data_IF_232081292368
#
_entry.id   IF_232081292368
#
_cell.length_a   1.000
_cell.length_b   1.000
_cell.length_c   1.000
_cell.angle_alpha   90.00
_cell.angle_beta   90.00
_cell.angle_gamma   90.00
#
_symmetry.space_group_name_H-M   'P 1'
#
loop_
_entity.id
_entity.type
_entity.pdbx_description
1 polymer ?
#
# COMPACT_ATOMS: atom_id res chain seq x y z
N UNK A 1 -6.37 15.75 44.00
CA UNK A 1 -7.43 14.85 43.32
C UNK A 1 -7.22 14.31 42.54
N UNK A 2 -7.06 12.43 42.90
CA UNK A 2 -6.97 12.14 41.53
C UNK A 2 -8.51 11.64 40.59
N UNK A 3 -8.34 12.22 39.45
CA UNK A 3 -9.72 12.27 38.62
C UNK A 3 -10.04 10.75 38.68
N UNK A 4 -11.05 10.07 39.33
CA UNK A 4 -11.37 8.93 38.74
C UNK A 4 -11.41 9.18 37.38
N UNK A 5 -11.25 8.16 36.59
CA UNK A 5 -11.00 8.21 35.10
C UNK A 5 -12.66 7.60 35.16
N UNK A 6 -13.01 7.75 34.34
CA UNK A 6 -14.75 7.19 33.81
C UNK A 6 -14.69 5.77 33.42
N UNK A 7 -14.84 4.85 33.54
CA UNK A 7 -14.87 3.60 33.48
C UNK A 7 -16.37 3.11 32.36
N UNK A 8 -16.93 3.94 32.02
CA UNK A 8 -18.14 4.00 31.22
C UNK A 8 -17.89 3.37 29.99
N UNK A 9 -18.94 2.02 29.45
CA UNK A 9 -19.16 1.95 27.97
C UNK A 9 -19.74 2.57 27.38
N UNK A 10 -19.34 2.94 25.71
CA UNK A 10 -20.30 3.87 25.01
C UNK A 10 -20.99 2.82 24.09
N UNK A 11 -22.30 2.82 23.92
CA UNK A 11 -23.11 2.06 22.67
C UNK A 11 -23.02 2.68 20.99
N UNK A 12 -22.55 3.92 20.90
CA UNK A 12 -21.93 4.69 19.90
C UNK A 12 -21.03 5.73 20.37
N UNK A 13 -20.11 6.50 19.24
CA UNK A 13 -19.15 7.14 19.60
C UNK A 13 -19.92 8.54 19.19
N UNK A 14 -21.35 9.14 19.07
CA UNK A 14 -21.45 10.34 18.83
C UNK A 14 -21.83 11.32 20.05
N UNK A 15 -21.53 10.47 20.97
CA UNK A 15 -21.99 11.38 22.59
C UNK A 15 -20.69 12.11 22.78
N UNK A 16 -21.00 13.30 23.36
CA UNK A 16 -20.02 14.70 23.80
C UNK A 16 -18.92 13.86 24.94
N UNK A 17 -19.73 13.20 25.47
CA UNK A 17 -18.62 12.08 26.74
C UNK A 17 -18.06 11.04 26.72
N UNK A 18 -17.95 10.60 25.49
CA UNK A 18 -16.73 9.87 24.39
C UNK A 18 -15.71 10.45 24.09
N UNK A 19 -16.13 11.72 23.46
CA UNK A 19 -15.12 12.40 22.81
C UNK A 19 -14.06 13.58 23.90
N UNK A 20 -14.91 13.59 24.55
CA UNK A 20 -14.27 14.37 26.13
C UNK A 20 -13.34 13.12 26.91
N UNK A 21 -13.91 12.11 27.04
CA UNK A 21 -12.80 10.80 27.81
C UNK A 21 -11.80 10.65 27.03
N UNK A 22 -12.14 10.37 25.49
CA UNK A 22 -11.32 10.42 24.46
C UNK A 22 -9.83 11.52 24.49
N UNK A 23 -10.45 12.51 24.75
CA UNK A 23 -9.44 13.84 24.89
C UNK A 23 -8.66 13.85 26.51
N UNK A 24 -9.32 13.20 27.10
CA UNK A 24 -8.68 12.89 28.75
C UNK A 24 -7.41 11.67 28.49
N UNK A 25 -7.54 10.99 27.61
CA UNK A 25 -6.33 9.95 27.52
C UNK A 25 -4.99 11.02 26.97
N UNK A 26 -5.19 12.07 26.05
CA UNK A 26 -3.51 12.90 25.98
C UNK A 26 -2.93 13.20 27.37
N UNK A 27 -3.78 13.42 28.52
CA UNK A 27 -3.26 13.55 29.22
C UNK A 27 -2.79 12.88 30.27
N UNK A 28 -3.20 11.16 29.85
CA UNK A 28 -2.36 10.01 30.70
C UNK A 28 -1.04 9.86 30.27
N UNK A 29 0.71 10.21 31.01
CA UNK A 29 1.59 10.01 30.36
C UNK A 29 1.47 8.29 30.31
N UNK A 30 0.62 7.61 31.32
CA UNK A 30 0.77 6.02 30.48
C UNK A 30 0.19 5.94 29.41
N UNK A 31 -0.80 6.16 29.50
CA UNK A 31 -1.76 5.94 27.34
C UNK A 31 -0.68 6.59 26.80
N UNK A 32 -0.24 7.88 26.56
CA UNK A 32 1.19 8.33 26.02
C UNK A 32 2.56 7.23 25.50
N UNK A 33 2.87 6.71 26.26
CA UNK A 33 4.15 5.55 26.52
C UNK A 33 4.01 4.83 25.53
N UNK A 34 2.22 4.04 25.96
CA UNK A 34 1.58 3.05 25.26
C UNK A 34 1.08 3.33 23.90
N UNK A 35 0.96 4.57 23.68
CA UNK A 35 0.85 4.65 22.14
C UNK A 35 2.14 5.15 21.19
N UNK A 36 2.91 5.89 21.92
CA UNK A 36 4.14 5.84 21.86
C UNK A 36 4.97 4.01 21.04
N UNK A 37 4.53 3.44 22.14
CA UNK A 37 5.21 1.80 21.76
C UNK A 37 4.34 1.11 21.07
N UNK A 38 2.95 1.32 21.02
CA UNK A 38 2.57 0.49 19.71
C UNK A 38 2.41 1.89 18.50
N UNK A 39 3.04 2.81 18.13
CA UNK A 39 2.96 3.55 16.84
C UNK A 39 4.15 2.93 16.63
N UNK A 40 5.65 2.54 17.63
CA UNK A 40 6.94 2.25 16.92
C UNK A 40 6.54 0.55 16.53
N UNK A 41 5.69 0.18 17.17
CA UNK A 41 5.51 -1.66 16.64
C UNK A 41 4.75 -1.30 14.97
N UNK A 42 3.93 -0.11 14.88
CA UNK A 42 3.06 -0.09 13.78
C UNK A 42 4.17 -0.11 12.67
N UNK A 43 5.10 0.75 13.11
CA UNK A 43 6.41 1.34 12.06
C UNK A 43 7.11 0.08 11.85
N UNK A 44 7.21 -0.17 12.37
CA UNK A 44 8.18 -2.13 12.59
C UNK A 44 7.69 -3.04 11.65
N UNK A 45 6.34 -2.92 11.73
CA UNK A 45 5.39 -4.15 10.99
C UNK A 45 5.17 -3.81 9.34
N UNK A 46 5.18 -2.39 9.23
CA UNK A 46 5.00 -1.78 7.69
C UNK A 46 5.68 -2.43 6.62
N UNK A 47 6.98 -3.27 6.87
CA UNK A 47 7.87 -4.25 6.05
C UNK A 47 7.21 -5.26 5.70
N UNK A 48 6.73 -5.54 6.52
CA UNK A 48 5.91 -7.65 6.78
C UNK A 48 4.65 -7.52 6.13
N UNK A 49 4.11 -6.84 5.11
CA UNK A 49 3.27 -7.61 4.39
C UNK A 49 3.25 -9.19 3.53
N UNK A 50 2.38 -9.93 4.37
CA UNK A 50 2.40 -10.95 3.38
C UNK A 50 1.24 -11.12 2.50
N UNK A 51 2.24 -11.56 1.33
CA UNK A 51 1.60 -11.65 -0.13
C UNK A 51 0.95 -12.56 -0.69
N UNK A 52 -0.29 -12.86 -0.79
CA UNK A 52 -0.84 -14.11 -1.07
C UNK A 52 -0.80 -14.36 -2.84
N UNK A 53 -1.03 -12.93 -3.46
CA UNK A 53 -0.46 -12.75 -5.04
C UNK A 53 -0.04 -11.23 -5.11
N UNK A 54 1.13 -10.88 -6.19
CA UNK A 54 1.17 -9.95 -6.95
C UNK A 54 -0.16 -9.09 -6.87
N UNK A 55 0.49 -7.82 -5.77
CA UNK A 55 -0.30 -6.54 -5.56
C UNK A 55 -1.48 -7.11 -4.50
N UNK A 56 -1.81 -8.19 -3.72
CA UNK A 56 -2.54 -8.91 -2.84
C UNK A 56 -1.99 -9.03 -1.52
N UNK A 57 -1.58 -7.89 -1.03
CA UNK A 57 -1.21 -8.24 0.63
C UNK A 57 -1.73 -7.69 1.29
N UNK A 58 -1.64 -8.45 2.66
CA UNK A 58 -2.17 -7.98 3.84
C UNK A 58 -0.59 -7.89 4.87
N UNK A 59 -0.97 -6.40 5.13
CA UNK A 59 -0.39 -5.85 5.56
C UNK A 59 -0.21 -5.85 7.45
N UNK A 60 0.79 -6.34 7.90
CA UNK A 60 0.78 -6.75 9.53
C UNK A 60 0.22 -5.49 10.35
N UNK A 61 0.64 -4.31 9.97
CA UNK A 61 0.66 -3.38 10.77
C UNK A 61 -0.60 -2.59 10.93
N UNK A 62 -1.52 -3.14 10.38
CA UNK A 62 -3.16 -2.65 10.86
C UNK A 62 -3.41 -3.65 12.37
N UNK A 63 -2.86 -4.75 12.87
CA UNK A 63 -2.54 -5.27 13.85
C UNK A 63 -2.71 -4.24 14.93
N UNK A 64 -1.25 -4.00 14.88
CA UNK A 64 -0.73 -2.79 15.78
C UNK A 64 -1.94 -1.67 16.01
N UNK A 65 -2.37 -0.90 14.88
CA UNK A 65 -3.07 -0.01 14.45
C UNK A 65 -4.72 -0.22 15.47
N UNK A 66 -5.32 -1.35 14.88
CA UNK A 66 -6.10 -2.40 15.75
C UNK A 66 -6.49 -2.28 17.17
N UNK A 67 -5.27 -2.62 17.42
CA UNK A 67 -5.21 -2.63 18.97
C UNK A 67 -5.34 -1.32 19.33
N UNK A 68 -3.92 -0.06 18.96
CA UNK A 68 -3.75 0.87 19.71
C UNK A 68 -4.98 1.79 19.76
N UNK A 69 -5.60 1.95 18.61
CA UNK A 69 -7.12 2.24 18.20
C UNK A 69 -7.73 1.88 19.79
N UNK A 70 -8.08 0.72 19.80
CA UNK A 70 -8.75 0.44 21.03
C UNK A 70 -8.58 0.60 22.24
N UNK A 71 -7.25 0.87 22.53
CA UNK A 71 -6.57 1.37 23.99
C UNK A 71 -6.56 2.71 23.90
N UNK A 72 -6.36 3.63 23.11
CA UNK A 72 -5.90 4.98 23.66
C UNK A 72 -6.92 6.12 22.68
N UNK A 73 -7.61 5.10 21.94
CA UNK A 73 -8.73 6.00 21.19
C UNK A 73 -8.60 6.88 19.72
N UNK A 74 -9.77 7.78 19.73
CA UNK A 74 -9.20 8.33 18.18
C UNK A 74 -8.29 9.64 18.70
N UNK A 75 -8.35 10.36 19.92
CA UNK A 75 -7.80 11.76 20.34
C UNK A 75 -6.01 11.35 20.27
N UNK A 76 -6.15 10.26 20.78
CA UNK A 76 -4.45 10.19 20.65
C UNK A 76 -3.48 9.24 19.33
N UNK A 77 -5.09 8.37 18.69
CA UNK A 77 -4.51 7.98 17.19
C UNK A 77 -4.56 8.68 16.56
N UNK A 78 -4.86 9.61 16.25
CA UNK A 78 -4.55 10.98 15.03
C UNK A 78 -3.19 11.15 15.41
N UNK A 79 -2.42 11.65 15.94
CA UNK A 79 -0.78 11.82 16.26
C UNK A 79 -0.06 10.80 16.26
N UNK A 80 -0.66 9.56 16.75
CA UNK A 80 0.39 8.36 16.62
C UNK A 80 0.22 8.08 14.94
N UNK A 81 -1.01 8.22 14.07
CA UNK A 81 -0.92 7.97 13.16
C UNK A 81 -0.72 8.97 11.63
N UNK A 82 -0.38 10.31 12.20
CA UNK A 82 0.84 11.07 11.36
C UNK A 82 1.95 10.77 11.95
N UNK A 83 2.71 10.47 12.93
CA UNK A 83 3.73 10.22 13.13
C UNK A 83 4.24 8.83 12.60
N UNK A 84 3.33 7.69 12.43
CA UNK A 84 3.27 6.22 11.68
C UNK A 84 3.56 6.70 10.80
N UNK A 85 2.89 7.01 10.14
CA UNK A 85 3.10 7.23 8.64
C UNK A 85 4.48 8.02 7.75
N UNK A 86 4.59 9.33 8.55
CA UNK A 86 5.54 10.30 8.47
C UNK A 86 7.07 9.29 8.77
N UNK A 87 7.13 9.13 9.52
CA UNK A 87 8.31 7.94 10.19
C UNK A 87 8.53 6.91 9.37
N UNK A 88 7.64 6.34 9.82
CA UNK A 88 7.28 4.85 8.72
C UNK A 88 7.90 5.34 7.09
N UNK A 89 7.39 5.93 6.40
CA UNK A 89 8.17 6.93 4.94
C UNK A 89 9.22 7.06 5.32
N UNK A 90 9.98 7.67 6.35
CA UNK A 90 11.57 7.97 6.42
C UNK A 90 12.12 6.59 6.49
N UNK A 91 11.54 5.73 7.01
CA UNK A 91 12.47 4.62 7.37
C UNK A 91 12.23 3.39 6.18
N UNK A 92 11.43 3.23 5.69
CA UNK A 92 10.85 2.50 4.59
C UNK A 92 10.34 3.04 3.21
N UNK A 93 11.05 3.92 2.49
CA UNK A 93 10.62 4.84 1.75
C UNK A 93 10.09 4.23 0.35
N UNK A 94 8.33 4.08 0.29
CA UNK A 94 8.23 3.31 -0.70
C UNK A 94 7.28 4.37 -1.86
N UNK A 95 7.68 4.36 -3.15
CA UNK A 95 7.41 5.93 -4.25
C UNK A 95 7.75 7.29 -3.61
N UNK A 96 7.21 7.86 -3.93
CA UNK A 96 7.40 9.66 -4.07
C UNK A 96 6.14 9.98 -2.62
N UNK A 97 6.60 10.45 -1.77
CA UNK A 97 5.87 11.00 -0.68
C UNK A 97 4.42 12.05 -0.77
N UNK A 98 3.51 11.33 -0.74
CA UNK A 98 2.45 12.77 -1.21
C UNK A 98 2.16 12.53 0.09
N UNK A 99 1.70 13.93 0.95
CA UNK A 99 1.42 14.33 2.51
C UNK A 99 -0.22 13.94 2.25
N UNK A 100 -1.01 13.63 1.57
CA UNK A 100 -2.18 13.57 1.67
C UNK A 100 -2.94 12.13 1.80
N UNK A 101 -1.88 11.24 1.85
CA UNK A 101 -1.95 9.91 2.06
C UNK A 101 -2.08 9.37 3.92
N UNK A 102 -1.53 10.52 4.43
CA UNK A 102 -1.70 10.50 5.95
C UNK A 102 -3.24 10.58 6.64
N UNK A 103 -3.95 10.67 5.89
CA UNK A 103 -5.54 11.04 5.75
C UNK A 103 -6.01 9.53 5.76
N UNK A 104 -5.43 8.89 5.15
CA UNK A 104 -6.08 7.30 5.23
C UNK A 104 -5.56 6.68 6.22
N UNK A 105 -4.40 6.89 7.03
CA UNK A 105 -3.91 6.57 7.99
C UNK A 105 -4.66 6.91 9.36
N UNK A 106 -4.78 7.67 9.02
CA UNK A 106 -6.15 8.91 10.37
C UNK A 106 -7.59 8.13 10.17
N UNK A 107 -7.54 8.13 9.05
CA UNK A 107 -9.42 7.44 8.83
C UNK A 107 -9.12 6.34 9.39
N UNK A 108 -8.52 5.36 9.01
CA UNK A 108 -8.26 4.04 9.57
C UNK A 108 -8.34 4.12 11.30
N UNK A 109 -7.27 4.90 11.42
CA UNK A 109 -7.23 4.44 13.15
C UNK A 109 -8.22 5.26 13.62
N UNK A 110 -8.97 5.84 13.42
CA UNK A 110 -10.41 6.86 13.38
C UNK A 110 -11.56 5.87 13.73
N UNK A 111 -11.66 4.73 12.38
CA UNK A 111 -12.67 4.10 12.17
C UNK A 111 -12.63 2.82 13.34
N UNK A 112 -11.17 2.31 13.53
CA UNK A 112 -10.92 1.52 14.51
C UNK A 112 -11.59 1.75 16.05
N UNK A 113 -10.92 3.19 16.32
CA UNK A 113 -11.52 3.12 17.61
C UNK A 113 -12.78 3.88 17.73
N UNK A 114 -13.82 4.54 17.13
CA UNK A 114 -15.21 4.85 17.19
C UNK A 114 -15.99 3.32 17.78
N UNK A 115 -15.13 2.22 16.36
CA UNK A 115 -15.75 0.89 16.96
C UNK A 115 -15.22 0.13 18.12
N UNK A 116 -14.44 0.38 18.86
CA UNK A 116 -13.47 -0.56 19.31
C UNK A 116 -13.25 -0.10 20.97
N UNK A 117 -12.43 1.70 20.73
CA UNK A 117 -12.61 2.34 22.40
C UNK A 117 -14.03 2.22 22.93
N UNK A 118 -13.34 1.97 24.24
CA UNK A 118 -14.81 1.64 25.24
C UNK A 118 -15.95 1.73 24.92
N UNK A 119 -16.22 -0.12 24.03
CA UNK A 119 -17.46 -0.35 23.58
C UNK A 119 -16.84 -1.67 24.28
N UNK A 120 -18.22 -1.85 24.01
CA UNK A 120 -18.81 -3.68 24.24
C UNK A 120 -18.15 -4.49 23.16
N UNK A 121 -16.96 -5.30 23.56
CA UNK A 121 -15.91 -5.72 22.32
C UNK A 121 -16.63 -6.83 21.72
N UNK A 122 -16.85 -7.22 20.40
CA UNK A 122 -17.50 -8.27 19.90
C UNK A 122 -17.01 -8.65 18.62
N UNK A 123 -16.90 -9.90 18.37
CA UNK A 123 -16.01 -9.93 16.40
C UNK A 123 -17.10 -9.52 15.59
N UNK A 124 -18.53 -8.88 15.85
CA UNK A 124 -19.03 -8.09 14.84
C UNK A 124 -18.77 -6.79 14.66
N UNK A 125 -18.00 -6.27 15.62
CA UNK A 125 -17.86 -4.86 15.82
C UNK A 125 -16.27 -4.66 15.10
N UNK A 126 -15.24 -5.61 14.92
CA UNK A 126 -14.08 -6.30 14.64
C UNK A 126 -14.21 -5.86 12.65
N UNK A 127 -15.45 -7.08 12.56
CA UNK A 127 -15.83 -7.03 10.85
C UNK A 127 -16.21 -6.12 10.42
N UNK A 128 -17.48 -4.92 11.13
CA UNK A 128 -17.66 -3.61 10.39
C UNK A 128 -16.99 -3.08 10.37
N UNK A 129 -15.79 -3.17 11.41
CA UNK A 129 -14.47 -1.59 11.16
C UNK A 129 -13.58 -1.90 10.30
N UNK A 130 -13.60 -3.49 9.71
CA UNK A 130 -12.39 -4.03 8.70
C UNK A 130 -13.08 -3.45 7.13
N UNK A 131 -14.74 -3.86 7.22
CA UNK A 131 -15.53 -3.19 6.24
C UNK A 131 -15.22 -1.65 5.86
N UNK A 132 -15.70 -0.91 7.37
CA UNK A 132 -15.76 0.31 6.67
C UNK A 132 -14.19 1.06 6.30
N UNK A 133 -13.27 0.02 6.90
CA UNK A 133 -11.79 0.64 6.48
C UNK A 133 -11.63 0.37 4.94
N UNK A 134 -11.94 -0.92 4.75
CA UNK A 134 -12.07 -1.24 3.21
C UNK A 134 -12.72 -0.81 2.34
N UNK A 135 -13.87 -0.06 2.43
CA UNK A 135 -14.38 0.67 1.65
C UNK A 135 -14.54 1.82 1.88
N UNK A 136 -14.33 2.27 3.23
CA UNK A 136 -14.77 3.96 2.90
C UNK A 136 -12.47 4.27 2.87
N UNK A 137 -12.18 3.87 3.38
CA UNK A 137 -10.43 4.01 3.24
C UNK A 137 -9.70 3.82 2.26
N UNK A 138 -9.44 2.49 1.81
CA UNK A 138 -8.71 1.82 0.71
C UNK A 138 -9.61 1.97 -0.77
N UNK A 139 -10.93 1.98 -0.43
CA UNK A 139 -11.14 1.76 -1.76
C UNK A 139 -11.82 4.14 -2.20
N UNK A 140 -12.84 4.32 -1.53
CA UNK A 140 -13.14 5.98 -1.97
C UNK A 140 -12.25 6.39 -1.62
N UNK A 141 -11.46 6.60 -0.13
CA UNK A 141 -10.57 7.95 -0.16
C UNK A 141 -9.37 7.49 -0.60
N UNK A 142 -8.96 6.13 -0.85
CA UNK A 142 -7.47 6.10 -1.77
C UNK A 142 -7.43 6.66 -3.18
N UNK A 143 -8.61 6.06 -3.50
CA UNK A 143 -9.04 6.49 -4.87
C UNK A 143 -9.03 8.37 -5.02
N UNK A 144 -9.84 8.77 -4.33
CA UNK A 144 -9.50 10.23 -4.44
C UNK A 144 -8.16 11.08 -3.94
N UNK A 145 -7.44 9.97 -3.10
CA UNK A 145 -5.88 10.77 -3.11
C UNK A 145 -4.97 10.26 -4.36
N UNK A 146 -5.06 9.46 -4.77
CA UNK A 146 -4.56 8.76 -6.09
C UNK A 146 -5.16 10.24 -7.24
N UNK A 147 -5.98 10.39 -7.49
CA UNK A 147 -6.59 11.15 -8.47
C UNK A 147 -5.97 12.52 -8.18
N UNK A 148 -5.79 13.13 -6.84
CA UNK A 148 -5.34 14.16 -6.31
C UNK A 148 -4.10 14.21 -6.79
N UNK A 149 -3.23 13.39 -6.17
CA UNK A 149 -1.49 13.29 -6.49
C UNK A 149 -1.88 12.94 -8.05
N UNK A 150 -2.05 12.37 -8.75
CA UNK A 150 -1.95 12.53 -10.06
C UNK A 150 -2.48 13.90 -11.05
N UNK A 151 -3.18 14.99 -10.76
CA UNK A 151 -3.96 15.99 -10.82
C UNK A 151 -2.74 17.01 -10.30
N UNK A 152 -1.90 17.02 -9.36
CA UNK A 152 -1.11 18.06 -8.42
C UNK A 152 0.39 17.80 -9.32
N UNK A 153 0.79 16.86 -9.50
CA UNK A 153 1.98 15.89 -10.43
C UNK A 153 1.58 16.74 -11.89
N UNK A 154 0.52 17.66 -12.54
CA UNK A 154 0.34 17.43 -13.70
C UNK A 154 0.13 16.68 -14.60
N UNK A 155 -0.64 15.55 -14.42
CA UNK A 155 -0.97 14.72 -15.59
C UNK A 155 -2.37 14.30 -14.95
N UNK A 156 -3.36 15.21 -15.73
CA UNK A 156 -4.93 14.77 -15.48
C UNK A 156 -5.63 13.85 -16.25
N UNK A 157 -5.07 13.58 -17.50
CA UNK A 157 -5.54 12.43 -17.89
C UNK A 157 -5.84 10.64 -16.74
N UNK A 158 -4.19 10.59 -16.29
CA UNK A 158 -3.51 9.64 -15.62
C UNK A 158 -4.76 10.06 -13.96
N UNK A 159 -5.09 10.98 -13.68
CA UNK A 159 -5.80 11.27 -12.57
C UNK A 159 -7.52 10.95 -13.25
N UNK A 160 -7.49 11.37 -14.31
CA UNK A 160 -8.93 10.30 -14.68
C UNK A 160 -8.87 9.31 -14.58
N UNK A 161 -8.10 8.48 -15.11
CA UNK A 161 -8.35 6.94 -15.23
C UNK A 161 -7.81 6.57 -13.97
N UNK A 162 -7.02 7.25 -12.80
CA UNK A 162 -7.19 6.59 -11.72
C UNK A 162 -8.22 6.70 -11.15
N UNK A 163 -9.41 7.41 -11.06
CA UNK A 163 -10.84 6.91 -10.52
C UNK A 163 -11.56 6.23 -11.54
N UNK A 164 -11.61 5.83 -12.86
CA UNK A 164 -12.39 5.59 -13.45
C UNK A 164 -11.99 4.42 -13.97
N UNK A 165 -10.76 3.87 -13.57
CA UNK A 165 -9.54 3.22 -14.82
C UNK A 165 -9.31 1.54 -13.89
N UNK A 166 -9.08 0.43 -14.31
CA UNK A 166 -8.81 -0.65 -14.25
C UNK A 166 -7.94 -0.51 -12.98
N UNK A 167 -7.25 0.14 -12.35
CA UNK A 167 -6.24 -0.28 -10.97
C UNK A 167 -7.73 0.30 -9.65
N UNK A 168 -8.89 0.87 -10.04
CA UNK A 168 -10.19 1.44 -8.86
C UNK A 168 -11.24 -0.08 -9.29
N UNK A 169 -11.38 -0.97 -10.51
CA UNK A 169 -11.48 -2.08 -10.03
C UNK A 169 -11.02 -2.91 -9.81
N UNK A 170 -9.47 -3.52 -9.96
CA UNK A 170 -9.05 -4.30 -9.29
C UNK A 170 -8.36 -3.92 -7.67
N UNK A 171 -8.26 -2.51 -7.27
CA UNK A 171 -8.31 -1.97 -5.78
C UNK A 171 -9.59 -2.35 -4.75
N UNK A 172 -11.02 -2.24 -5.26
CA UNK A 172 -12.34 -2.15 -5.43
C UNK A 172 -12.28 -4.24 -5.17
N UNK A 173 -11.87 -5.39 -6.01
CA UNK A 173 -12.01 -6.82 -6.14
C UNK A 173 -11.31 -7.35 -4.65
N UNK A 174 -9.88 -6.90 -5.10
CA UNK A 174 -8.99 -6.96 -4.06
C UNK A 174 -9.31 -6.49 -2.38
N UNK A 175 -9.93 -5.44 -2.23
CA UNK A 175 -10.94 -4.89 -0.43
C UNK A 175 -11.54 -5.90 -0.18
N UNK A 176 -12.69 -5.86 -1.15
CA UNK A 176 -14.30 -6.95 -0.38
C UNK A 176 -13.57 -8.38 -0.99
N UNK A 177 -12.67 -8.60 -1.61
CA UNK A 177 -12.19 -10.17 -1.31
C UNK A 177 -11.29 -10.62 0.05
N UNK A 178 -10.85 -9.56 0.47
CA UNK A 178 -9.81 -10.24 1.42
C UNK A 178 -10.29 -9.00 2.59
N UNK A 179 -11.46 -8.51 2.65
CA UNK A 179 -11.89 -8.17 4.20
C UNK A 179 -12.27 -9.25 5.04
N UNK A 180 -12.78 -10.11 4.33
CA UNK A 180 -13.29 -11.29 5.39
C UNK A 180 -11.79 -11.83 5.87
N UNK A 181 -11.00 -12.29 5.48
CA UNK A 181 -9.69 -12.76 6.12
C UNK A 181 -8.91 -11.85 7.36
N UNK A 182 -8.85 -10.62 6.58
CA UNK A 182 -8.26 -9.92 7.59
C UNK A 182 -9.05 -9.34 8.77
N UNK A 183 -10.52 -9.44 8.44
CA UNK A 183 -11.42 -9.46 9.97
C UNK A 183 -11.33 -10.84 10.71
N UNK A 184 -10.96 -11.72 10.35
CA UNK A 184 -10.59 -12.98 11.29
C UNK A 184 -9.05 -12.18 11.71
N UNK A 185 -8.22 -12.12 11.01
CA UNK A 185 -6.87 -12.45 11.05
C UNK A 185 -6.79 -11.02 12.35
N UNK A 186 -7.63 -9.92 12.53
CA UNK A 186 -7.41 -8.91 13.25
C UNK A 186 -8.16 -9.46 14.37
N UNK A 187 -9.32 -10.07 14.53
CA UNK A 187 -9.88 -10.54 16.02
C UNK A 187 -8.85 -12.01 16.31
N UNK A 188 -8.18 -12.80 15.67
CA UNK A 188 -7.84 -13.62 16.27
C UNK A 188 -6.81 -12.96 17.25
N UNK A 189 -5.98 -11.99 16.47
CA UNK A 189 -4.92 -11.20 17.03
C UNK A 189 -5.46 -9.97 18.52
N UNK A 190 -6.53 -9.78 18.43
CA UNK A 190 -7.38 -9.24 19.46
C UNK A 190 -7.76 -10.01 20.39
N UNK A 191 -8.33 -11.06 20.28
CA UNK A 191 -8.50 -12.08 21.14
C UNK A 191 -7.43 -12.78 21.82
N UNK A 192 -6.25 -12.86 21.20
CA UNK A 192 -5.00 -13.03 22.05
C UNK A 192 -4.45 -12.39 22.95
N UNK A 193 -4.61 -11.45 22.69
CA UNK A 193 -4.31 -10.01 23.44
C UNK A 193 -4.66 -10.07 24.46
N UNK A 194 -5.88 -9.74 24.47
CA UNK A 194 -7.17 -9.48 25.00
C UNK A 194 -7.35 -10.20 26.58
N UNK A 195 -6.55 -10.97 27.30
CA UNK A 195 -5.85 -11.20 28.39
C UNK A 195 -5.14 -9.95 28.99
N UNK A 196 -3.96 -10.03 28.28
CA UNK A 196 -2.70 -8.96 28.34
C UNK A 196 -3.41 -7.63 28.81
N UNK A 197 -3.68 -7.73 27.60
CA UNK A 197 -4.43 -5.99 27.75
C UNK A 197 -5.37 -5.37 29.18
N UNK A 198 -6.49 -6.33 29.44
CA UNK A 198 -6.92 -6.65 30.49
C UNK A 198 -6.11 -6.59 32.04
N UNK A 199 -5.40 -6.99 32.55
CA UNK A 199 -4.37 -7.23 33.31
C UNK A 199 -3.48 -6.18 32.94
N UNK A 200 -3.44 -5.68 32.29
CA UNK A 200 -2.62 -3.70 32.56
C UNK A 200 -3.39 -3.07 32.55
N UNK A 201 -4.98 -3.35 32.89
CA UNK A 201 -5.78 -1.84 32.69
C UNK A 201 -5.98 -0.93 31.58
N UNK A 202 -5.92 -1.69 30.51
CA UNK A 202 -5.78 -0.60 29.15
C UNK A 202 -7.14 -0.49 28.33
N UNK A 203 -8.21 -1.68 28.98
CA UNK A 203 -9.48 -1.82 28.12
C UNK A 203 -10.39 -1.47 29.43
N UNK A 204 -11.84 -1.23 29.38
CA UNK A 204 -12.61 -1.26 30.02
C UNK A 204 -13.74 -1.85 30.27
N UNK A 205 -13.69 -2.88 28.86
CA UNK A 205 -14.60 -3.80 28.77
C UNK A 205 -14.25 -5.16 29.45
N UNK A 206 -14.53 -5.48 30.71
CA UNK A 206 -14.11 -6.60 31.20
C UNK A 206 -14.57 -8.03 30.80
N UNK A 207 -15.90 -8.12 30.31
CA UNK A 207 -16.40 -9.29 29.84
C UNK A 207 -16.48 -9.59 28.46
N UNK A 208 -15.22 -8.91 27.65
CA UNK A 208 -15.22 -8.65 26.14
C UNK A 208 -14.83 -10.29 25.93
N UNK A 209 -15.54 -10.81 24.87
CA UNK A 209 -15.41 -12.22 24.25
C UNK A 209 -15.32 -11.94 23.19
N UNK A 210 -14.44 -12.13 22.22
CA UNK A 210 -14.27 -11.69 20.86
C UNK A 210 -14.31 -13.78 20.19
N UNK A 211 -15.77 -14.18 20.53
CA UNK A 211 -15.87 -15.19 20.21
C UNK A 211 -16.86 -15.26 18.16
N UNK A 212 -16.30 -15.87 17.33
CA UNK A 212 -17.41 -15.93 16.26
C UNK A 212 -18.34 -16.87 16.45
N UNK A 213 -19.34 -16.92 16.03
CA UNK A 213 -20.34 -18.31 15.97
C UNK A 213 -19.67 -18.96 14.35
N UNK A 214 -19.88 -20.34 14.60
CA UNK A 214 -19.91 -20.98 13.32
C UNK A 214 -20.39 -20.20 11.91
N UNK A 215 -21.45 -19.99 12.00
CA UNK A 215 -21.86 -19.33 11.09
C UNK A 215 -21.34 -18.13 10.73
N UNK A 216 -20.80 -17.05 11.52
CA UNK A 216 -20.30 -16.47 11.15
C UNK A 216 -18.92 -16.48 10.31
N UNK A 217 -18.47 -17.46 10.63
CA UNK A 217 -16.82 -18.52 9.96
C UNK A 217 -17.24 -18.49 8.74
N UNK A 218 -18.32 -19.44 8.69
CA UNK A 218 -18.94 -20.04 7.14
C UNK A 218 -18.62 -18.90 6.32
N UNK A 219 -19.44 -18.17 7.22
CA UNK A 219 -20.16 -16.77 6.04
C UNK A 219 -18.82 -15.82 5.87
N UNK A 220 -17.88 -15.81 6.60
CA UNK A 220 -16.43 -15.49 5.99
C UNK A 220 -16.06 -15.59 5.16
N UNK A 221 -15.78 -17.22 5.00
CA UNK A 221 -14.86 -17.91 4.89
C UNK A 221 -15.30 -17.78 3.07
N UNK A 222 -17.10 -18.22 2.68
CA UNK A 222 -17.60 -18.07 1.68
C UNK A 222 -17.44 -16.76 0.33
N UNK A 223 -17.76 -15.58 1.51
CA UNK A 223 -17.44 -14.26 0.99
C UNK A 223 -16.15 -14.11 0.82
N UNK A 224 -14.92 -15.09 1.11
CA UNK A 224 -13.78 -15.08 0.63
C UNK A 224 -13.42 -15.56 -0.14
N UNK A 225 -13.36 -16.92 -0.22
CA UNK A 225 -13.95 -17.56 -1.60
C UNK A 225 -14.31 -17.12 -2.91
N UNK A 226 -15.90 -16.37 -2.26
CA UNK A 226 -16.51 -16.15 -3.63
C UNK A 226 -15.55 -14.78 -3.97
N UNK A 227 -15.39 -13.89 -3.48
CA UNK A 227 -14.73 -12.88 -4.03
C UNK A 227 -13.52 -12.88 -4.64
N UNK A 228 -12.70 -13.64 -3.70
CA UNK A 228 -11.57 -14.14 -4.54
C UNK A 228 -11.30 -15.03 -6.02
N UNK A 229 -12.19 -15.78 -5.91
CA UNK A 229 -12.79 -16.59 -7.31
C UNK A 229 -12.93 -15.76 -8.11
N UNK A 230 -14.33 -14.44 -8.01
CA UNK A 230 -14.89 -13.24 -8.77
C UNK A 230 -13.62 -12.67 -9.11
N UNK A 231 -12.41 -12.35 -8.58
CA UNK A 231 -11.75 -11.18 -8.93
C UNK A 231 -10.13 -12.17 -9.82
N UNK A 232 -10.04 -13.18 -9.85
CA UNK A 232 -9.56 -13.98 -10.22
C UNK A 232 -10.08 -14.24 -11.26
N UNK A 233 -11.32 -14.70 -11.75
CA UNK A 233 -12.18 -14.43 -12.48
C UNK A 233 -12.17 -13.52 -13.71
N UNK A 234 -12.20 -12.11 -13.20
CA UNK A 234 -12.90 -10.81 -13.74
C UNK A 234 -10.92 -10.92 -14.12
N UNK A 235 -10.24 -11.02 -13.53
CA UNK A 235 -8.80 -10.62 -14.03
C UNK A 235 -8.11 -11.68 -15.67
N UNK A 236 -8.75 -12.64 -15.28
CA UNK A 236 -8.31 -13.82 -16.16
C UNK A 236 -9.25 -13.38 -17.56
N UNK A 237 -10.50 -13.01 -17.18
CA UNK A 237 -11.41 -13.00 -18.13
C UNK A 237 -10.80 -11.69 -18.83
N UNK A 238 -10.34 -10.24 -18.22
CA UNK A 238 -10.37 -9.11 -19.11
C UNK A 238 -8.99 -8.59 -19.12
N UNK A 239 -8.15 -9.51 -18.66
CA UNK A 239 -6.43 -9.36 -18.88
C UNK A 239 -5.35 -10.40 -19.54
N UNK A 240 -6.78 -11.48 -20.42
CA UNK A 240 -5.93 -12.83 -20.84
C UNK A 240 -4.63 -13.96 -19.53
N UNK A 241 -4.89 -13.33 -18.36
CA UNK A 241 -4.05 -13.19 -16.94
C UNK A 241 -2.75 -13.47 -17.14
N UNK A 242 -1.90 -12.51 -17.46
CA UNK A 242 -0.48 -12.49 -17.12
C UNK A 242 -0.50 -11.47 -15.85
N UNK A 243 0.02 -11.96 -14.65
CA UNK A 243 0.30 -11.46 -13.59
C UNK A 243 1.74 -10.12 -14.10
N UNK A 244 0.57 -9.09 -13.42
CA UNK A 244 1.29 -7.74 -13.82
C UNK A 244 1.86 -7.08 -12.94
N UNK A 245 3.22 -7.22 -13.05
CA UNK A 245 3.81 -6.07 -12.21
C UNK A 245 4.41 -5.12 -13.41
N UNK A 246 4.45 -3.82 -12.62
CA UNK A 246 4.79 -2.27 -13.16
C UNK A 246 5.91 -2.28 -12.70
N UNK A 247 6.30 -1.29 -13.51
CA UNK A 247 7.79 -0.24 -12.62
C UNK A 247 7.35 0.36 -11.55
N UNK A 248 6.87 1.00 -11.24
CA UNK A 248 5.76 1.53 -10.09
C UNK A 248 5.55 0.88 -8.82
N UNK A 249 5.50 -0.33 -9.08
CA UNK A 249 5.31 -1.30 -7.82
C UNK A 249 6.79 -1.46 -6.78
N UNK A 250 7.74 -1.24 -7.55
CA UNK A 250 9.35 -1.51 -7.01
C UNK A 250 9.56 -0.07 -5.82
N UNK A 251 10.38 -0.39 -5.06
CA UNK A 251 11.09 0.59 -4.76
C UNK A 251 12.32 1.18 -5.71
N UNK A 252 12.83 2.34 -5.00
CA UNK A 252 13.48 3.17 -5.75
C UNK A 252 15.12 2.13 -6.31
N UNK A 253 15.42 1.34 -4.88
CA UNK A 253 16.55 0.22 -5.37
C UNK A 253 16.59 -0.67 -6.32
N UNK A 254 15.17 -1.23 -5.80
CA UNK A 254 14.62 -2.44 -6.91
C UNK A 254 14.82 -1.97 -8.27
N UNK A 255 14.49 -0.72 -8.72
CA UNK A 255 14.32 -0.25 -10.26
C UNK A 255 16.00 -0.06 -10.47
N UNK A 256 16.75 0.34 -9.80
CA UNK A 256 18.19 0.46 -10.37
C UNK A 256 18.63 -0.94 -10.60
N UNK A 257 18.58 -1.76 -9.93
CA UNK A 257 18.84 -3.07 -10.03
C UNK A 257 18.02 -4.00 -11.18
N UNK A 258 16.83 -3.54 -11.34
CA UNK A 258 16.33 -3.93 -12.38
C UNK A 258 16.73 -3.54 -13.96
N UNK A 259 17.04 -1.71 -14.26
CA UNK A 259 17.33 -1.39 -14.52
C UNK A 259 18.95 -1.85 -15.40
N UNK A 260 20.19 -2.24 -14.33
CA UNK A 260 20.91 -2.71 -14.76
C UNK A 260 20.99 -3.88 -15.04
N UNK A 261 20.13 -4.94 -15.09
CA UNK A 261 19.82 -6.35 -15.42
C UNK A 261 19.42 -6.26 -17.02
N UNK A 262 18.54 -4.76 -17.30
CA UNK A 262 17.59 -4.82 -18.25
C UNK A 262 18.58 -4.43 -19.50
N UNK A 263 19.52 -3.28 -19.32
CA UNK A 263 20.99 -2.96 -19.68
C UNK A 263 21.69 -4.36 -20.25
N UNK A 264 22.05 -4.74 -19.00
CA UNK A 264 22.85 -6.18 -19.19
C UNK A 264 22.33 -6.84 -20.60
N UNK A 265 21.38 -7.63 -20.37
CA UNK A 265 20.64 -8.25 -21.75
C UNK A 265 20.03 -7.20 -22.57
N UNK A 266 20.50 -6.23 -23.27
CA UNK A 266 20.20 -5.17 -24.04
C UNK A 266 21.35 -5.47 -24.55
N UNK A 267 22.32 -5.17 -24.20
CA UNK A 267 24.25 -4.87 -24.62
C UNK A 267 24.60 -6.52 -24.85
N UNK A 268 24.06 -7.32 -24.10
CA UNK A 268 24.43 -9.11 -24.89
C UNK A 268 23.67 -9.48 -26.12
N UNK A 269 22.66 -8.60 -26.39
CA UNK A 269 22.22 -9.19 -27.68
C UNK A 269 22.19 -8.10 -28.51
N UNK A 270 22.72 -6.70 -28.73
CA UNK A 270 22.53 -5.86 -29.57
C UNK A 270 23.67 -4.92 -29.64
N UNK A 271 24.61 -4.14 -30.27
CA UNK A 271 25.27 -3.11 -30.48
C UNK A 271 25.35 -1.60 -30.76
N UNK A 272 23.47 -1.80 -30.56
CA UNK A 272 23.15 -0.80 -31.59
C UNK A 272 23.45 0.89 -30.21
N UNK A 273 23.40 0.52 -28.83
CA UNK A 273 23.51 2.02 -28.35
C UNK A 273 24.47 2.03 -27.12
N UNK A 274 25.37 2.79 -26.70
CA UNK A 274 26.05 3.22 -25.50
C UNK A 274 25.76 2.88 -24.55
N UNK A 275 26.49 2.05 -23.33
CA UNK A 275 26.55 2.04 -22.28
C UNK A 275 25.79 2.75 -21.13
N UNK A 276 26.69 3.93 -21.06
CA UNK A 276 26.62 5.01 -20.43
C UNK A 276 25.62 5.70 -20.08
N UNK A 277 25.19 5.78 -21.41
CA UNK A 277 23.45 6.71 -21.82
C UNK A 277 22.59 6.13 -22.29
N UNK A 278 22.24 4.96 -21.69
CA UNK A 278 21.04 4.46 -21.75
C UNK A 278 20.38 3.59 -20.27
N UNK A 279 18.89 4.36 -20.60
CA UNK A 279 18.26 3.80 -19.52
C UNK A 279 17.10 2.82 -19.77
N UNK A 280 16.82 1.51 -19.22
CA UNK A 280 16.03 0.59 -19.64
C UNK A 280 15.07 0.89 -18.31
N UNK A 281 13.69 1.20 -18.61
CA UNK A 281 12.03 1.50 -17.82
C UNK A 281 11.62 0.49 -18.05
N UNK A 282 11.37 -0.88 -17.19
CA UNK A 282 10.07 -1.61 -17.21
C UNK A 282 8.62 -1.14 -17.52
N UNK A 283 8.52 -1.28 -18.64
CA UNK A 283 6.45 -1.10 -18.99
C UNK A 283 5.93 -2.53 -18.10
N UNK A 284 5.74 -3.16 -18.42
CA UNK A 284 5.22 -4.66 -17.80
C UNK A 284 6.07 -5.63 -17.35
N UNK A 285 5.99 -6.83 -16.63
CA UNK A 285 6.41 -7.64 -16.68
C UNK A 285 4.96 -8.61 -16.48
N UNK A 286 4.55 -9.89 -17.81
CA UNK A 286 3.93 -10.72 -17.61
C UNK A 286 3.96 -12.12 -17.32
N UNK A 287 3.28 -12.50 -16.48
CA UNK A 287 3.65 -14.25 -16.14
C UNK A 287 1.80 -14.43 -16.14
N UNK A 288 2.07 -15.86 -16.94
CA UNK A 288 0.86 -16.76 -16.59
C UNK A 288 0.79 -17.22 -15.56
N UNK A 289 -0.50 -17.39 -14.88
CA UNK A 289 -0.89 -18.14 -13.21
C UNK A 289 0.17 -19.69 -13.28
N UNK A 290 0.98 -19.86 -12.56
CA UNK A 290 1.34 -21.17 -12.43
C UNK A 290 2.83 -20.88 -13.62
N UNK A 291 2.75 -20.10 -14.33
CA UNK A 291 3.91 -19.75 -15.58
C UNK A 291 4.92 -20.17 -14.53
N UNK A 292 6.18 -20.58 -15.64
CA UNK A 292 7.90 -20.32 -15.10
C UNK A 292 8.19 -19.25 -16.05
N UNK A 293 7.40 -18.99 -16.78
CA UNK A 293 8.46 -17.76 -17.90
C UNK A 293 7.56 -16.41 -18.03
N UNK A 294 8.29 -15.53 -17.55
CA UNK A 294 8.26 -13.54 -17.24
C UNK A 294 8.32 -13.15 -18.31
N UNK A 295 6.95 -12.60 -19.56
CA UNK A 295 7.50 -11.64 -20.54
C UNK A 295 7.62 -10.37 -19.97
N UNK A 296 8.85 -9.66 -20.29
CA UNK A 296 9.15 -8.22 -20.10
C UNK A 296 8.91 -7.13 -21.24
N UNK A 297 8.71 -6.43 -20.76
CA UNK A 297 8.32 -4.92 -22.11
C UNK A 297 8.74 -3.93 -21.45
N UNK A 298 9.64 -3.35 -22.05
CA UNK A 298 11.14 -2.76 -21.83
C UNK A 298 11.22 -1.72 -22.98
N UNK A 299 10.80 -0.50 -22.50
CA UNK A 299 10.97 1.24 -23.16
C UNK A 299 12.78 1.08 -22.67
N UNK A 300 13.11 1.56 -24.41
CA UNK A 300 14.66 1.62 -23.57
C UNK A 300 15.04 3.58 -23.78
N UNK A 301 15.47 4.14 -23.11
CA UNK A 301 15.36 5.84 -23.58
C UNK A 301 17.14 5.60 -23.71
N UNK A 302 17.44 7.05 -24.34
CA UNK A 302 18.70 7.35 -24.34
C UNK A 302 18.57 9.03 -23.60
N UNK A 303 19.70 9.23 -22.24
CA UNK A 303 19.63 10.35 -21.92
C UNK A 303 20.42 11.90 -22.85
N UNK A 304 19.47 12.78 -22.82
CA UNK A 304 19.87 14.12 -23.79
C UNK A 304 20.69 14.77 -22.90
N UNK A 305 22.09 14.54 -22.75
CA UNK A 305 23.12 15.41 -21.91
C UNK A 305 22.97 17.07 -21.58
N UNK A 306 22.30 17.42 -22.85
CA UNK A 306 22.18 18.93 -22.68
C UNK A 306 21.01 19.22 -21.63
N UNK A 307 19.73 18.19 -21.77
CA UNK A 307 18.80 17.94 -21.33
C UNK A 307 19.24 17.83 -19.53
N UNK A 308 19.99 16.82 -19.37
CA UNK A 308 20.77 16.24 -18.13
C UNK A 308 21.48 17.07 -17.85
N UNK A 309 22.28 17.95 -18.09
CA UNK A 309 23.37 18.60 -17.22
C UNK A 309 22.43 20.18 -16.41
N UNK A 310 21.41 20.57 -17.22
CA UNK A 310 20.21 21.59 -16.77
C UNK A 310 19.93 20.86 -15.96
N UNK A 311 19.08 19.67 -15.85
CA UNK A 311 18.95 19.26 -14.34
C UNK A 311 19.39 19.00 -13.40
N UNK A 312 20.85 18.59 -13.16
CA UNK A 312 21.67 18.69 -12.94
C UNK A 312 22.18 19.98 -12.19
N UNK A 313 22.01 21.43 -12.44
CA UNK A 313 22.29 21.96 -12.50
C UNK A 313 21.09 23.04 -11.59
N UNK A 314 19.85 22.56 -11.85
CA UNK A 314 18.53 22.64 -11.00
C UNK A 314 18.73 22.01 -9.95
N UNK A 315 18.97 21.10 -9.87
CA UNK A 315 18.95 20.12 -8.76
C UNK A 315 20.40 18.84 -8.59
N UNK A 316 21.34 19.10 -7.28
CA UNK A 316 22.27 18.73 -7.29
C UNK A 316 21.67 16.80 -6.67
N UNK A 317 20.72 16.82 -6.44
CA UNK A 317 19.90 15.44 -6.80
C UNK A 317 19.85 14.54 -7.74
N UNK A 318 19.99 15.52 -8.80
CA UNK A 318 19.72 14.96 -10.04
C UNK A 318 20.83 13.99 -10.59
N UNK A 319 21.20 12.80 -10.57
CA UNK A 319 21.94 12.11 -11.27
C UNK A 319 21.87 10.92 -12.41
N UNK A 320 22.66 10.38 -12.51
CA UNK A 320 22.22 8.93 -13.23
C UNK A 320 21.11 7.84 -12.56
N UNK A 321 21.51 8.16 -11.48
CA UNK A 321 20.91 6.99 -10.34
C UNK A 321 19.64 7.03 -10.41
N UNK A 322 19.52 8.52 -10.03
CA UNK A 322 18.25 8.82 -9.89
C UNK A 322 17.42 8.45 -11.51
N UNK A 323 17.79 8.62 -12.59
CA UNK A 323 17.43 8.38 -13.66
C UNK A 323 17.09 6.83 -14.04
N UNK A 324 18.13 6.07 -13.26
CA UNK A 324 17.80 4.57 -13.43
C UNK A 324 16.76 4.16 -12.77
N UNK A 325 16.11 4.88 -11.27
CA UNK A 325 15.37 4.55 -10.73
C UNK A 325 14.01 5.27 -10.88
N UNK A 326 13.93 5.88 -11.94
CA UNK A 326 12.72 6.08 -12.76
C UNK A 326 11.63 4.99 -12.87
N UNK A 327 10.44 6.13 -13.08
CA UNK A 327 9.09 5.33 -12.80
C UNK A 327 8.26 5.63 -13.79
N UNK A 328 7.36 5.58 -14.94
CA UNK A 328 6.81 6.25 -15.99
C UNK A 328 5.53 6.92 -15.17
N UNK A 329 5.08 5.83 -14.22
CA UNK A 329 3.78 6.42 -13.50
C UNK A 329 4.19 7.30 -12.60
N UNK A 330 5.70 7.43 -12.29
CA UNK A 330 5.78 8.46 -11.00
C UNK A 330 5.19 9.73 -10.90
N UNK A 331 4.66 10.61 -10.09
CA UNK A 331 4.37 11.99 -10.11
C UNK A 331 5.21 12.59 -10.39
N UNK A 332 6.33 12.45 -11.07
CA UNK A 332 7.22 13.54 -11.20
C UNK A 332 7.75 13.41 -12.96
N UNK A 333 6.69 13.49 -13.69
CA UNK A 333 7.18 13.44 -15.44
C UNK A 333 7.97 14.80 -15.60
N UNK A 334 7.76 15.95 -14.88
CA UNK A 334 8.68 17.02 -15.46
C UNK A 334 9.86 17.33 -14.67
N UNK A 335 10.59 15.73 -14.09
CA UNK A 335 12.03 15.71 -14.00
C UNK A 335 13.44 15.06 -14.90
N UNK A 336 12.18 14.56 -15.80
CA UNK A 336 12.77 13.13 -16.43
C UNK A 336 12.39 14.07 -17.78
N UNK A 337 13.21 15.50 -18.31
CA UNK A 337 13.15 15.84 -19.87
C UNK A 337 14.52 15.37 -20.27
N UNK A 338 15.46 14.97 -19.67
CA UNK A 338 16.29 14.05 -20.40
C UNK A 338 16.52 12.79 -21.13
N UNK A 339 15.27 12.08 -20.62
CA UNK A 339 14.99 11.03 -21.37
C UNK A 339 14.48 11.06 -22.60
N UNK A 340 15.15 10.33 -23.69
CA UNK A 340 14.16 10.93 -25.06
C UNK A 340 14.19 9.04 -25.65
N UNK A 341 12.97 8.53 -25.88
CA UNK A 341 12.54 6.84 -25.98
C UNK A 341 13.53 6.70 -27.43
N UNK A 342 14.13 5.69 -27.53
CA UNK A 342 14.72 5.51 -29.08
C UNK A 342 14.44 3.82 -29.01
N UNK A 343 13.94 3.22 -28.50
CA UNK A 343 13.82 1.31 -28.52
C UNK A 343 12.43 1.27 -28.02
N UNK A 344 11.73 0.13 -28.38
CA UNK A 344 11.08 -1.09 -27.32
C UNK A 344 11.79 -1.90 -27.46
N UNK A 345 11.91 -2.59 -26.51
CA UNK A 345 12.17 -4.13 -26.34
C UNK A 345 11.40 -4.74 -25.46
N UNK A 346 11.80 -6.39 -26.06
CA UNK A 346 10.63 -7.59 -25.12
C UNK A 346 11.10 -8.79 -25.04
N UNK A 347 11.23 -9.47 -24.12
CA UNK A 347 11.75 -10.66 -24.37
C UNK A 347 10.71 -11.78 -23.32
N UNK A 348 10.82 -13.38 -23.35
CA UNK A 348 10.53 -14.05 -22.14
C UNK A 348 11.63 -14.43 -21.31
N UNK A 349 11.66 -14.65 -19.88
CA UNK A 349 12.96 -15.25 -19.13
C UNK A 349 12.70 -15.96 -18.36
N UNK A 350 12.84 -17.29 -18.73
CA UNK A 350 12.29 -18.63 -17.48
C UNK A 350 13.08 -18.06 -16.39
N UNK A 351 12.07 -18.44 -15.31
CA UNK A 351 12.42 -18.17 -13.39
C UNK A 351 13.45 -19.37 -13.02
N UNK A 352 13.89 -20.17 -13.91
CA UNK A 352 14.79 -21.55 -12.96
C UNK A 352 16.04 -21.33 -13.83
N UNK A 353 16.03 -21.27 -15.42
CA UNK A 353 17.03 -21.62 -16.48
C UNK A 353 17.49 -20.01 -16.25
N UNK A 354 16.65 -19.19 -15.69
CA UNK A 354 17.59 -17.60 -16.43
C UNK A 354 17.05 -17.31 -18.04
N UNK A 355 16.99 -18.36 -18.70
CA UNK A 355 16.95 -18.51 -20.29
C UNK A 355 16.30 -17.59 -20.86
N UNK A 356 16.54 -17.24 -21.49
CA UNK A 356 15.81 -15.72 -22.43
C UNK A 356 15.59 -15.90 -23.99
N UNK A 357 14.23 -15.99 -23.89
CA UNK A 357 14.30 -16.28 -25.34
C UNK A 357 12.75 -15.45 -26.26
N UNK A 358 12.80 -15.37 -27.28
CA UNK A 358 11.80 -14.44 -27.97
C UNK A 358 12.08 -12.69 -27.51
N UNK A 359 13.49 -12.38 -27.65
CA UNK A 359 14.12 -11.50 -27.77
C UNK A 359 14.06 -11.07 -28.75
N UNK A 360 13.00 -9.51 -28.32
CA UNK A 360 12.92 -8.24 -29.92
C UNK A 360 13.18 -7.14 -29.81
N UNK A 361 14.18 -6.28 -30.09
CA UNK A 361 14.58 -5.08 -29.99
C UNK A 361 14.15 -3.93 -31.30
N UNK A 362 13.03 -3.16 -31.19
CA UNK A 362 12.87 -2.49 -32.70
C UNK A 362 12.97 -0.55 -31.91
N UNK A 363 13.78 -0.58 -32.87
CA UNK A 363 13.68 0.86 -32.37
C UNK A 363 12.28 1.86 -32.77
N UNK A 364 11.94 2.92 -31.84
CA UNK A 364 10.87 3.82 -31.42
C UNK A 364 10.85 4.55 -32.92
N UNK A 365 9.67 4.27 -33.36
CA UNK A 365 9.56 5.14 -34.26
C UNK A 365 7.97 6.28 -33.92
N UNK A 366 8.32 7.80 -33.54
CA UNK A 366 7.30 8.64 -33.02
C UNK A 366 6.06 8.45 -33.88
N UNK A 367 5.10 8.63 -33.88
CA UNK A 367 3.42 8.59 -34.16
C UNK A 367 4.11 9.98 -34.77
N UNK A 368 3.25 10.47 -36.26
CA UNK A 368 3.57 11.73 -36.43
C UNK A 368 2.27 12.41 -36.32
#
# INVERSE_FOLDING_TARGET
>A
MRNQKSTALYAHPFCRSYWRDAAAEMKDTKMLVIAALLTALRIALKPFTIYLAPQLGISLAMLANALGAMIYGPVVGIPASIISDTVGYVIYPTGDYFFPFILTEIASSTIYAMLLYRAKLSALRVVISRFLICFLVNIVLQTLIFSWQYAYYGNPEAARDSVLGIFTVARVFKNLAFFPLESIVVALFLKVLLPVVRRAGLIYDHEATLKFDGRQITVLVCLFLVGTCSAMGYLTYRYNYKGMSRTSDYTKNQRVEMNKSMKDILFERTDEWDDENVVCIIDGAYREMFGKETEYVVSVYEVDEEAFAAGQAADDSYDMETLWGYSKSGPRKDKYQSLVKVADMSFTQNEKSEEITDFEAKAFVPEQ
#
